data_IF_651666896310
#
_entry.id   IF_651666896310
#
_cell.length_a   1.000
_cell.length_b   1.000
_cell.length_c   1.000
_cell.angle_alpha   90.00
_cell.angle_beta   90.00
_cell.angle_gamma   90.00
#
_symmetry.space_group_name_H-M   'P 1'
#
loop_
_entity.id
_entity.type
_entity.pdbx_description
1 polymer ?
#
# COMPACT_ATOMS: atom_id res chain seq x y z
N UNK A 1 -7.19 25.68 11.64
CA UNK A 1 -8.01 24.19 11.93
C UNK A 1 -7.62 22.77 10.94
N UNK A 2 -7.15 23.23 9.80
CA UNK A 2 -7.25 21.92 8.21
C UNK A 2 -5.81 21.16 8.48
N UNK A 3 -4.79 22.05 9.47
CA UNK A 3 -3.59 20.85 9.81
C UNK A 3 -3.90 19.68 10.82
N UNK A 4 -4.59 19.54 11.90
CA UNK A 4 -4.99 18.71 12.83
C UNK A 4 -6.20 17.57 11.78
N UNK A 5 -6.33 18.09 10.87
CA UNK A 5 -7.47 16.78 9.89
C UNK A 5 -6.55 16.28 9.28
N UNK A 6 -5.13 16.66 8.51
CA UNK A 6 -4.64 16.14 7.87
C UNK A 6 -3.94 15.31 8.53
N UNK A 7 -3.44 15.57 10.05
CA UNK A 7 -2.44 14.63 10.66
C UNK A 7 -3.76 13.50 11.06
N UNK A 8 -4.34 13.90 11.56
CA UNK A 8 -5.38 12.82 12.06
C UNK A 8 -5.85 11.58 10.98
N UNK A 9 -6.42 12.43 9.79
CA UNK A 9 -6.48 11.77 8.35
C UNK A 9 -5.17 10.35 8.22
N UNK A 10 -3.92 10.87 7.88
CA UNK A 10 -2.67 10.36 7.81
C UNK A 10 -2.49 9.25 8.56
N UNK A 11 -2.50 9.69 10.01
CA UNK A 11 -2.83 8.34 11.31
C UNK A 11 -3.57 7.54 11.13
N UNK A 12 -4.92 8.25 11.02
CA UNK A 12 -6.12 6.91 10.80
C UNK A 12 -5.91 5.89 9.27
N UNK A 13 -5.31 6.49 8.04
CA UNK A 13 -5.15 5.35 7.27
C UNK A 13 -3.78 4.69 7.25
N UNK A 14 -2.94 5.41 7.95
CA UNK A 14 -1.65 4.02 8.10
C UNK A 14 -2.06 3.05 9.30
N UNK A 15 -2.64 3.89 10.14
CA UNK A 15 -3.31 2.24 11.29
C UNK A 15 -4.21 1.33 10.75
N UNK A 16 -5.10 1.78 9.78
CA UNK A 16 -5.88 0.82 9.06
C UNK A 16 -5.45 -0.12 8.34
N UNK A 17 -4.54 0.45 7.08
CA UNK A 17 -3.80 -0.28 6.20
C UNK A 17 -2.59 -1.46 7.40
N UNK A 18 -2.09 -1.05 8.72
CA UNK A 18 -0.86 -1.59 9.54
C UNK A 18 -2.08 -2.79 10.20
N UNK A 19 -3.61 -2.62 10.07
CA UNK A 19 -4.18 -3.74 10.35
C UNK A 19 -4.18 -5.62 9.32
N UNK A 20 -3.86 -4.71 8.50
CA UNK A 20 -3.28 -6.22 7.29
C UNK A 20 -2.22 -6.34 7.62
N UNK A 21 -1.98 -7.82 7.83
CA UNK A 21 0.01 -8.34 7.53
C UNK A 21 0.18 -8.26 6.28
N UNK A 22 -0.35 -7.44 5.28
CA UNK A 22 0.65 -7.42 3.83
C UNK A 22 1.34 -5.38 4.44
N UNK A 23 0.91 -5.05 5.49
CA UNK A 23 1.44 -3.48 5.64
C UNK A 23 1.97 -2.94 6.93
N UNK A 24 3.40 -2.43 6.71
CA UNK A 24 4.07 -1.66 7.90
C UNK A 24 4.45 -0.72 7.23
N UNK A 25 4.55 0.07 8.68
CA UNK A 25 5.23 1.75 8.02
C UNK A 25 6.77 1.18 7.91
N UNK A 26 7.13 2.06 7.39
CA UNK A 26 9.08 1.75 6.62
C UNK A 26 9.81 2.45 7.44
N UNK A 27 8.77 3.42 8.10
CA UNK A 27 9.83 4.44 9.34
C UNK A 27 9.05 4.78 10.44
N UNK A 28 9.37 4.85 11.70
CA UNK A 28 9.00 4.68 12.88
C UNK A 28 8.91 6.07 13.67
N UNK A 29 8.33 6.99 12.16
CA UNK A 29 8.31 8.64 12.72
C UNK A 29 6.92 9.24 12.87
N UNK A 30 7.25 10.54 13.79
CA UNK A 30 5.91 11.24 13.36
C UNK A 30 5.72 11.82 11.84
N UNK A 31 4.66 11.35 10.89
CA UNK A 31 4.66 11.95 9.83
C UNK A 31 3.34 13.15 9.66
N UNK A 32 3.38 14.15 9.44
CA UNK A 32 2.40 15.37 9.02
C UNK A 32 1.24 14.96 8.27
N UNK A 33 1.62 14.67 6.28
CA UNK A 33 1.05 14.20 5.46
C UNK A 33 0.88 13.73 4.84
N UNK A 34 2.41 13.20 4.92
CA UNK A 34 2.71 12.11 3.99
C UNK A 34 3.70 10.83 5.33
N UNK A 35 3.70 9.78 4.68
CA UNK A 35 4.17 8.37 5.29
C UNK A 35 4.25 7.40 4.27
N UNK A 36 5.61 6.59 4.67
CA UNK A 36 5.96 5.45 3.33
C UNK A 36 5.59 4.31 4.05
N UNK A 37 4.46 3.15 3.50
CA UNK A 37 4.30 1.80 3.63
C UNK A 37 5.15 1.03 2.75
N UNK A 38 6.02 0.54 3.33
CA UNK A 38 6.13 -1.33 3.03
C UNK A 38 5.41 -2.16 2.55
N UNK A 39 5.41 -2.93 1.69
CA UNK A 39 4.80 -3.88 1.20
C UNK A 39 5.15 -5.58 1.10
N UNK A 40 4.58 -5.88 2.32
CA UNK A 40 5.36 -7.78 2.08
C UNK A 40 5.43 -8.64 1.28
N UNK A 41 4.42 -7.55 -0.08
CA UNK A 41 4.25 -8.80 -1.23
C UNK A 41 4.91 -8.46 -2.02
N UNK A 42 5.75 -7.34 -2.08
CA UNK A 42 6.87 -6.62 -2.89
C UNK A 42 6.10 -6.57 -4.72
N UNK A 43 5.12 -6.14 -4.59
CA UNK A 43 4.65 -5.55 -5.67
C UNK A 43 3.58 -4.80 -5.74
N UNK A 44 4.18 -3.68 -5.61
CA UNK A 44 4.21 -2.11 -5.68
C UNK A 44 3.28 -1.53 -6.37
N UNK A 45 4.18 -1.73 -7.53
CA UNK A 45 3.67 -1.19 -9.05
C UNK A 45 2.19 -1.33 -9.48
N UNK A 46 1.96 -3.13 -9.09
CA UNK A 46 0.54 -3.63 -9.24
C UNK A 46 -0.67 -3.37 -8.69
N UNK A 47 0.07 -3.15 -7.53
CA UNK A 47 -0.75 -2.70 -6.52
C UNK A 47 -1.39 -1.06 -6.52
N UNK A 48 -0.78 -0.12 -6.49
CA UNK A 48 -0.87 1.11 -7.26
C UNK A 48 -1.81 0.99 -8.61
N UNK A 49 -1.42 0.61 -9.53
CA UNK A 49 -2.35 0.40 -10.59
C UNK A 49 -3.56 -0.49 -10.08
N UNK A 50 -3.94 -1.24 -9.22
CA UNK A 50 -5.00 -1.64 -9.34
C UNK A 50 -5.97 -1.08 -8.53
N UNK A 51 -5.22 -0.23 -7.42
CA UNK A 51 -6.11 1.43 -6.81
C UNK A 51 -6.17 1.79 -7.80
N UNK A 52 -5.41 2.66 -8.61
CA UNK A 52 -5.69 3.49 -9.85
C UNK A 52 -7.03 3.15 -10.45
N UNK A 53 -6.90 1.95 -10.94
CA UNK A 53 -8.05 1.62 -11.72
C UNK A 53 -9.55 1.04 -10.97
N UNK A 54 -9.27 1.43 -9.73
CA UNK A 54 -10.55 1.26 -8.88
C UNK A 54 -10.94 3.01 -8.96
N UNK A 55 -10.15 3.77 -9.12
CA UNK A 55 -10.10 5.06 -9.04
C UNK A 55 -9.81 5.82 -7.96
N UNK A 56 -8.53 5.34 -7.09
CA UNK A 56 -7.82 5.62 -6.11
C UNK A 56 -6.19 5.94 -6.27
N UNK A 57 -6.03 6.89 -6.09
CA UNK A 57 -4.51 7.63 -6.26
C UNK A 57 -3.61 7.18 -4.63
N UNK A 58 -3.54 6.00 -4.66
CA UNK A 58 -2.98 5.40 -3.51
C UNK A 58 -1.66 6.00 -2.96
N UNK A 59 -0.84 6.44 -3.72
CA UNK A 59 0.45 6.84 -3.84
C UNK A 59 1.96 6.62 -4.94
N UNK A 60 2.53 6.81 -4.68
CA UNK A 60 4.01 6.94 -5.31
C UNK A 60 5.10 5.95 -4.83
N UNK A 61 5.60 4.64 -6.41
CA UNK A 61 6.63 3.88 -6.13
C UNK A 61 7.83 4.48 -5.59
N UNK A 62 8.42 4.24 -4.54
CA UNK A 62 10.14 5.02 -4.22
C UNK A 62 11.30 3.86 -5.09
N UNK A 63 11.07 2.67 -5.62
CA UNK A 63 11.70 2.44 -6.42
C UNK A 63 12.76 3.16 -7.44
N UNK A 64 11.89 3.77 -7.92
CA UNK A 64 12.53 5.03 -8.77
C UNK A 64 13.85 5.41 -8.35
N UNK A 65 13.84 5.72 -7.31
CA UNK A 65 14.59 7.09 -6.58
C UNK A 65 15.57 6.24 -5.35
N UNK A 66 14.62 5.64 -4.79
CA UNK A 66 15.39 4.29 -4.05
C UNK A 66 15.22 3.11 -4.05
N UNK A 67 15.94 2.41 -5.00
CA UNK A 67 16.47 0.56 -4.90
C UNK A 67 16.44 0.33 -3.82
N UNK A 68 16.89 0.60 -2.32
CA UNK A 68 16.48 -0.19 -1.35
C UNK A 68 14.87 0.15 -0.98
N UNK A 69 14.19 1.06 -1.30
CA UNK A 69 13.00 0.87 -0.88
C UNK A 69 11.90 0.41 -2.04
N UNK A 70 12.58 -0.04 -2.70
CA UNK A 70 11.63 -1.17 -3.82
C UNK A 70 10.33 -2.02 -3.45
N UNK A 71 10.14 -2.25 -2.05
CA UNK A 71 9.05 -2.48 -1.45
C UNK A 71 8.16 -1.44 -1.08
N UNK A 72 8.52 -0.44 -1.41
CA UNK A 72 7.61 0.59 -0.62
C UNK A 72 7.02 1.56 -1.51
N UNK A 73 6.06 2.21 -0.59
CA UNK A 73 5.33 3.42 -1.85
C UNK A 73 5.22 4.78 -0.63
N UNK A 74 4.96 5.66 -1.14
CA UNK A 74 5.05 7.10 -0.91
C UNK A 74 3.58 7.19 -0.02
N UNK A 75 2.67 7.56 0.34
CA UNK A 75 1.14 8.11 0.62
C UNK A 75 1.02 9.45 0.96
N UNK A 76 0.62 10.26 0.58
CA UNK A 76 -0.31 11.78 0.67
C UNK A 76 -1.26 11.52 0.86
N UNK A 77 -1.89 12.57 2.12
CA UNK A 77 -2.68 12.96 2.42
C UNK A 77 -3.49 13.63 2.51
N UNK A 78 -4.22 14.57 1.47
CA UNK A 78 -4.65 16.22 1.62
C UNK A 78 -5.90 16.11 2.19
N UNK A 79 -6.32 17.34 2.48
CA UNK A 79 -7.11 18.18 3.18
C UNK A 79 -8.53 17.47 2.93
N UNK A 80 -8.97 17.26 1.91
CA UNK A 80 -9.93 16.74 1.10
C UNK A 80 -10.54 15.71 1.11
N UNK A 81 -9.51 14.38 1.23
CA UNK A 81 -9.76 13.26 1.34
C UNK A 81 -11.13 12.97 2.59
N UNK A 82 -11.88 12.64 2.39
CA UNK A 82 -13.14 12.06 3.55
C UNK A 82 -12.80 10.81 4.16
N UNK A 83 -13.41 10.28 5.57
CA UNK A 83 -13.25 9.45 5.83
C UNK A 83 -13.83 7.79 5.18
N UNK A 84 -14.55 8.44 4.38
CA UNK A 84 -15.45 7.11 3.20
C UNK A 84 -14.67 7.06 2.44
N UNK A 85 -13.86 8.22 1.79
CA UNK A 85 -12.69 7.81 0.36
C UNK A 85 -11.94 6.90 1.19
N UNK A 86 -11.13 7.56 2.60
CA UNK A 86 -10.02 6.45 3.16
C UNK A 86 -9.96 4.99 3.48
N UNK A 87 -11.48 4.74 3.90
CA UNK A 87 -11.90 3.34 4.13
C UNK A 87 -12.01 2.43 2.70
N UNK A 88 -12.55 2.99 1.37
CA UNK A 88 -12.44 2.35 0.16
C UNK A 88 -11.20 2.59 -0.02
N UNK A 89 -10.20 3.09 0.20
CA UNK A 89 -9.00 3.00 -0.67
C UNK A 89 -8.05 1.94 0.36
N UNK A 90 -8.09 2.05 1.29
CA UNK A 90 -7.86 0.67 2.07
C UNK A 90 -8.65 -0.29 1.45
N UNK A 91 -10.07 -0.43 2.00
CA UNK A 91 -10.60 -1.64 1.07
C UNK A 91 -9.94 -2.35 -0.57
N UNK A 92 -9.87 -1.20 -0.91
CA UNK A 92 -8.90 -1.43 -2.77
C UNK A 92 -7.46 -1.87 -2.36
N UNK A 93 -6.51 -1.47 -1.62
CA UNK A 93 -5.01 -1.98 -0.99
C UNK A 93 -5.31 -3.07 -0.63
N UNK A 94 -6.29 -3.64 0.49
CA UNK A 94 -6.52 -4.37 1.08
C UNK A 94 -6.79 -5.72 0.20
N UNK A 95 -8.36 -5.50 -0.57
CA UNK A 95 -8.78 -6.58 -0.77
C UNK A 95 -7.64 -7.17 -2.15
N UNK A 96 -6.89 -6.45 -2.87
CA UNK A 96 -6.09 -7.22 -3.91
C UNK A 96 -4.95 -8.01 -3.16
N UNK A 97 -4.90 -8.03 -1.89
CA UNK A 97 -4.13 -9.67 -1.43
C UNK A 97 -4.71 -10.85 -1.71
N UNK A 98 -6.24 -10.87 -1.70
CA UNK A 98 -6.75 -12.49 -1.72
C UNK A 98 -6.78 -13.03 -3.58
N UNK A 99 -5.70 -12.45 -4.29
CA UNK A 99 -5.16 -12.90 -5.62
C UNK A 99 -4.29 -13.76 -5.81
N UNK A 100 -3.13 -13.66 -4.94
CA UNK A 100 -2.03 -14.08 -5.31
C UNK A 100 -1.55 -15.21 -4.82
N UNK A 101 -1.92 -16.03 -3.77
CA UNK A 101 -1.81 -17.14 -3.12
C UNK A 101 -2.11 -18.59 -4.30
N UNK A 102 -3.00 -18.23 -6.05
CA UNK A 102 -2.94 -19.00 -6.62
C UNK A 102 -1.36 -19.74 -7.77
N UNK A 103 -0.63 -18.30 -7.59
CA UNK A 103 0.14 -19.21 -9.01
C UNK A 103 1.44 -19.16 -8.48
N UNK A 104 1.96 -19.80 -7.21
CA UNK A 104 3.06 -20.19 -7.37
C UNK A 104 3.56 -21.49 -6.86
N UNK A 105 1.90 -22.34 -6.62
CA UNK A 105 1.98 -23.84 -6.80
C UNK A 105 2.16 -24.35 -7.76
N UNK A 106 2.29 -24.13 -9.14
CA UNK A 106 2.16 -24.46 -10.81
C UNK A 106 4.11 -24.30 -11.18
N UNK A 107 4.73 -23.93 -10.61
CA UNK A 107 6.21 -24.25 -11.06
C UNK A 107 7.16 -25.17 -10.57
N UNK A 108 6.64 -25.94 -9.58
CA UNK A 108 7.60 -26.88 -9.35
C UNK A 108 7.29 -28.55 -9.40
N UNK A 109 6.61 -28.78 -10.45
CA UNK A 109 6.09 -30.09 -11.04
C UNK A 109 6.57 -30.37 -12.60
N UNK A 110 7.49 -29.63 -13.12
CA UNK A 110 8.84 -30.18 -14.11
C UNK A 110 9.87 -30.03 -14.52
N UNK A 111 10.50 -31.26 -13.48
CA UNK A 111 11.87 -31.44 -14.06
C UNK A 111 12.16 -33.27 -13.81
N UNK A 112 12.45 -33.40 -14.78
CA UNK A 112 13.02 -35.26 -15.06
C UNK A 112 12.04 -36.39 -14.95
N UNK A 113 11.32 -36.66 -16.37
CA UNK A 113 11.30 -37.85 -16.47
C UNK A 113 12.73 -38.19 -18.13
N UNK A 114 13.72 -38.71 -17.90
CA UNK A 114 14.38 -39.49 -19.02
C UNK A 114 15.49 -39.49 -18.41
#
# INVERSE_FOLDING_TARGET
>A
ETANLCLQKSRYLAEQLCQSERFSLAFDRPTFKEFVIRDADDDVDALLRTALDAGYLAGLPLSRWYPELSDCFLVAVTEKRTKVEIDGLVDSLVSSSIGSRVTLARKIGLTKRS
#
